data_IF_961502204093
#
_entry.id   IF_961502204093
#
_cell.length_a   1.000
_cell.length_b   1.000
_cell.length_c   1.000
_cell.angle_alpha   90.00
_cell.angle_beta   90.00
_cell.angle_gamma   90.00
#
_symmetry.space_group_name_H-M   'P 1'
#
loop_
_entity.id
_entity.type
_entity.pdbx_description
1 polymer ?
#
# COMPACT_ATOMS: atom_id res chain seq x y z
N UNK A 1 42.90 8.56 7.14
CA UNK A 1 41.74 8.86 7.81
C UNK A 1 40.54 8.93 7.41
N UNK A 2 39.70 8.47 6.18
CA UNK A 2 38.89 6.74 6.85
C UNK A 2 37.95 7.52 7.17
N UNK A 3 36.30 7.82 6.60
CA UNK A 3 35.72 6.23 5.96
C UNK A 3 34.83 7.76 5.43
N UNK A 4 33.94 7.00 3.68
CA UNK A 4 33.89 6.17 2.97
C UNK A 4 32.29 5.52 3.83
N UNK A 5 31.21 4.99 3.07
CA UNK A 5 30.03 4.73 3.33
C UNK A 5 28.60 6.29 2.98
N UNK A 6 27.59 5.97 2.11
CA UNK A 6 26.97 4.78 1.04
C UNK A 6 26.60 5.72 0.15
N UNK A 7 27.21 4.79 -0.98
CA UNK A 7 26.48 5.29 -2.18
C UNK A 7 25.94 4.35 -2.93
N UNK A 8 25.10 3.54 -2.73
CA UNK A 8 24.98 2.54 -4.02
C UNK A 8 23.14 2.16 -3.25
N UNK A 9 22.31 2.55 -3.34
CA UNK A 9 20.81 1.53 -3.57
C UNK A 9 19.90 2.51 -4.63
N UNK A 10 20.56 2.61 -6.28
CA UNK A 10 19.72 2.94 -7.31
C UNK A 10 19.64 1.96 -7.84
N UNK A 11 18.81 0.70 -7.62
CA UNK A 11 18.70 -0.71 -8.26
C UNK A 11 17.23 -0.02 -8.87
N UNK A 12 17.97 0.34 -10.60
CA UNK A 12 16.89 0.91 -11.75
C UNK A 12 16.36 -0.74 -12.01
N UNK A 13 15.25 -1.46 -11.14
CA UNK A 13 14.14 -1.63 -11.58
C UNK A 13 13.35 -1.63 -12.89
N UNK A 14 13.84 -2.17 -13.33
CA UNK A 14 13.31 -2.03 -15.32
C UNK A 14 11.52 -1.86 -14.78
N UNK A 15 10.95 -0.97 -14.17
CA UNK A 15 9.45 -1.47 -13.98
C UNK A 15 8.14 -0.85 -15.80
N UNK A 16 7.64 -1.95 -16.14
CA UNK A 16 7.27 -1.81 -17.18
C UNK A 16 6.66 -0.39 -16.91
N UNK A 17 6.42 0.46 -18.71
CA UNK A 17 5.58 1.59 -18.88
C UNK A 17 4.53 1.68 -17.61
N UNK A 18 3.56 0.53 -17.98
CA UNK A 18 2.24 0.62 -17.10
C UNK A 18 2.04 0.21 -15.89
N UNK A 19 2.88 -0.32 -15.31
CA UNK A 19 2.99 -0.43 -13.47
C UNK A 19 4.17 0.85 -12.93
N UNK A 20 4.88 1.81 -13.73
CA UNK A 20 5.79 2.94 -13.81
C UNK A 20 4.33 3.76 -13.35
N UNK A 21 3.04 4.27 -14.23
CA UNK A 21 2.25 4.98 -14.51
C UNK A 21 1.10 4.89 -13.41
N UNK A 22 0.67 3.60 -13.02
CA UNK A 22 0.47 3.22 -11.81
C UNK A 22 0.77 3.99 -10.67
N UNK A 23 1.81 3.26 -10.21
CA UNK A 23 3.17 3.72 -9.17
C UNK A 23 3.26 5.06 -8.89
N UNK A 24 3.35 5.81 -10.06
CA UNK A 24 3.32 7.34 -10.18
C UNK A 24 2.10 8.17 -9.48
N UNK A 25 1.39 7.89 -10.47
CA UNK A 25 -0.11 8.32 -10.09
C UNK A 25 -0.18 8.13 -8.55
N UNK A 26 -0.49 6.44 -8.18
CA UNK A 26 -0.52 6.41 -6.58
C UNK A 26 -0.10 6.89 -5.69
N UNK A 27 1.75 7.45 -6.08
CA UNK A 27 2.40 7.87 -5.44
C UNK A 27 2.39 9.50 -5.48
N UNK A 28 2.09 9.87 -6.37
CA UNK A 28 1.58 11.44 -6.24
C UNK A 28 0.18 11.84 -5.40
N UNK A 29 -0.53 10.97 -5.56
CA UNK A 29 -2.16 11.09 -5.03
C UNK A 29 -1.82 11.05 -3.65
N UNK A 30 -1.00 10.32 -2.76
CA UNK A 30 -0.49 9.69 -1.48
C UNK A 30 0.49 11.05 -1.09
N UNK A 31 1.68 11.34 -2.11
CA UNK A 31 2.30 13.05 -1.51
C UNK A 31 1.14 14.33 -1.21
N UNK A 32 0.42 14.21 -2.07
CA UNK A 32 -0.29 14.97 -1.86
C UNK A 32 -1.65 14.66 -0.08
N UNK A 33 -1.62 13.74 -0.45
CA UNK A 33 -2.28 13.43 0.96
C UNK A 33 -1.39 13.33 2.06
N UNK A 34 0.11 13.01 2.38
CA UNK A 34 0.85 13.38 3.80
C UNK A 34 0.82 14.79 3.96
N UNK A 35 1.26 15.69 2.81
CA UNK A 35 1.42 17.04 3.02
C UNK A 35 0.14 17.95 3.32
N UNK A 36 -1.23 17.33 3.10
CA UNK A 36 -2.82 17.69 3.70
C UNK A 36 -2.90 17.58 5.20
N UNK A 37 -2.42 16.13 5.38
CA UNK A 37 -2.45 15.57 7.00
C UNK A 37 -1.79 16.26 7.41
N UNK A 38 -0.35 16.91 7.28
CA UNK A 38 0.42 17.43 8.39
C UNK A 38 -0.08 18.80 8.86
N UNK A 39 -0.29 19.51 7.57
CA UNK A 39 -0.56 20.56 8.13
C UNK A 39 -2.24 20.86 8.96
N UNK A 40 -2.63 19.71 8.99
CA UNK A 40 -4.46 19.98 9.97
C UNK A 40 -3.87 19.80 11.69
N UNK A 41 -2.60 18.94 11.79
CA UNK A 41 -2.39 18.92 13.33
C UNK A 41 -2.98 17.90 13.67
N UNK A 42 -4.14 16.76 13.31
CA UNK A 42 -5.09 15.76 13.87
C UNK A 42 -4.18 14.37 14.15
N UNK A 43 -3.51 14.08 15.06
CA UNK A 43 -2.93 12.53 15.36
C UNK A 43 -3.85 11.60 15.13
N UNK A 44 -5.12 11.63 14.53
CA UNK A 44 -5.93 9.99 14.15
C UNK A 44 -6.14 10.18 12.84
N UNK A 45 -5.64 11.37 12.11
CA UNK A 45 -5.47 11.39 10.78
C UNK A 45 -3.90 11.50 9.96
N UNK A 46 -2.84 11.56 11.03
CA UNK A 46 -1.83 11.08 10.38
C UNK A 46 -1.79 9.77 10.68
N UNK A 47 -2.36 9.11 11.96
CA UNK A 47 -2.52 7.57 11.93
C UNK A 47 -3.25 7.06 10.99
N UNK A 48 -4.30 7.19 10.48
CA UNK A 48 -4.62 7.03 9.16
C UNK A 48 -4.66 6.91 8.11
N UNK A 49 -3.49 8.30 8.24
CA UNK A 49 -2.39 8.02 6.39
C UNK A 49 -1.81 7.42 6.18
N UNK A 50 -0.96 7.10 7.62
CA UNK A 50 0.35 6.25 7.53
C UNK A 50 -0.23 4.27 7.94
N UNK A 51 -1.27 4.41 7.91
CA UNK A 51 -1.65 2.97 7.91
C UNK A 51 -2.12 2.46 6.75
N UNK A 52 -2.69 4.05 5.84
CA UNK A 52 -3.04 3.74 4.53
C UNK A 52 -2.04 3.45 3.45
N UNK A 53 -0.89 4.18 3.76
CA UNK A 53 0.33 3.95 2.93
C UNK A 53 0.99 3.06 3.47
N UNK A 54 1.18 2.47 4.09
CA UNK A 54 1.80 1.40 5.02
C UNK A 54 0.83 -0.17 3.92
N UNK A 55 -0.46 0.03 3.91
CA UNK A 55 -1.05 -1.20 3.39
C UNK A 55 -0.58 -0.74 1.47
N UNK A 56 -0.52 -0.12 1.33
CA UNK A 56 -0.68 0.66 -0.34
C UNK A 56 1.00 0.60 -0.48
N UNK A 57 1.48 0.44 -0.07
CA UNK A 57 3.34 -0.15 -0.35
C UNK A 57 2.90 -1.70 -0.14
N UNK A 58 2.52 -2.16 0.60
CA UNK A 58 2.54 -3.75 0.73
C UNK A 58 2.02 -4.49 -0.72
N UNK A 59 0.63 -3.68 -0.73
CA UNK A 59 0.10 -4.49 -1.74
C UNK A 59 0.81 -4.00 -2.82
N UNK A 60 1.63 -2.91 -3.61
CA UNK A 60 2.25 -2.44 -4.21
C UNK A 60 3.79 -3.26 -4.60
N UNK A 61 4.36 -4.28 -3.74
CA UNK A 61 5.26 -5.13 -3.83
C UNK A 61 4.37 -6.62 -3.52
N UNK A 62 3.72 -6.56 -3.60
CA UNK A 62 3.07 -8.06 -3.89
C UNK A 62 3.07 -7.83 -5.20
N UNK A 63 2.21 -6.95 -6.09
CA UNK A 63 1.96 -6.64 -7.70
C UNK A 63 3.12 -6.77 -8.05
N UNK A 64 4.08 -5.84 -7.65
CA UNK A 64 5.40 -6.02 -8.33
C UNK A 64 6.07 -7.20 -8.47
N UNK A 65 5.99 -7.92 -7.90
CA UNK A 65 6.37 -9.29 -7.49
C UNK A 65 5.82 -10.62 -8.37
N UNK A 66 4.77 -10.22 -8.28
CA UNK A 66 3.52 -11.13 -9.25
C UNK A 66 4.13 -10.44 -10.59
N UNK A 67 4.42 -9.62 -10.91
CA UNK A 67 4.67 -9.16 -12.41
C UNK A 67 6.12 -9.51 -12.69
N UNK A 68 6.97 -9.86 -11.48
CA UNK A 68 8.46 -10.12 -11.83
C UNK A 68 8.38 -11.53 -12.22
N UNK A 69 7.71 -12.36 -11.66
CA UNK A 69 7.42 -13.64 -11.92
C UNK A 69 6.68 -14.05 -13.30
N UNK A 70 5.84 -12.98 -13.44
CA UNK A 70 5.32 -13.14 -14.88
C UNK A 70 6.34 -12.97 -15.85
N UNK A 71 7.07 -12.21 -15.71
CA UNK A 71 8.21 -11.84 -16.95
C UNK A 71 9.11 -13.05 -16.94
N UNK A 72 9.37 -13.47 -15.40
CA UNK A 72 10.87 -14.54 -15.98
C UNK A 72 9.94 -15.70 -16.28
N UNK A 73 8.76 -16.33 -15.78
CA UNK A 73 8.04 -17.06 -16.95
C UNK A 73 7.88 -17.28 -18.17
N UNK A 74 7.30 -16.02 -18.96
CA UNK A 74 6.99 -15.40 -20.14
C UNK A 74 8.89 -15.57 -20.97
N UNK A 75 9.89 -15.20 -20.18
CA UNK A 75 11.23 -15.39 -20.70
C UNK A 75 11.64 -16.36 -21.03
N UNK A 76 11.55 -17.38 -19.82
CA UNK A 76 11.44 -18.76 -19.54
C UNK A 76 10.77 -19.72 -21.45
N UNK A 77 10.24 -19.19 -21.75
CA UNK A 77 9.08 -20.18 -22.33
C UNK A 77 9.81 -19.47 -24.06
N UNK A 78 10.05 -18.09 -24.10
CA UNK A 78 10.61 -17.30 -25.17
C UNK A 78 12.23 -18.69 -25.70
N UNK A 79 12.97 -18.60 -24.26
CA UNK A 79 13.82 -19.50 -24.81
C UNK A 79 13.95 -20.73 -24.98
N UNK A 80 12.92 -20.95 -24.28
CA UNK A 80 12.14 -22.69 -24.44
C UNK A 80 11.91 -23.05 -25.54
N UNK A 81 11.43 -21.82 -26.54
CA UNK A 81 10.56 -21.61 -27.91
C UNK A 81 11.76 -21.44 -29.07
N UNK A 82 12.56 -20.86 -28.98
CA UNK A 82 13.89 -20.20 -29.74
C UNK A 82 14.92 -21.16 -29.90
N UNK A 83 14.98 -22.11 -28.79
CA UNK A 83 16.47 -22.86 -28.35
C UNK A 83 17.84 -22.14 -28.39
N UNK A 84 17.73 -20.38 -28.25
CA UNK A 84 19.16 -20.02 -27.43
C UNK A 84 19.28 -19.52 -26.22
N UNK A 85 19.42 -20.85 -25.51
CA UNK A 85 19.91 -20.34 -24.36
C UNK A 85 21.11 -18.97 -24.09
N UNK A 86 20.55 -18.28 -24.04
CA UNK A 86 21.63 -16.58 -24.08
C UNK A 86 21.84 -16.62 -22.32
N UNK A 87 22.86 -17.66 -22.24
CA UNK A 87 23.85 -17.55 -20.96
C UNK A 87 24.57 -18.98 -21.04
N UNK A 88 25.82 -18.61 -20.70
CA UNK A 88 26.98 -19.31 -20.81
C UNK A 88 26.48 -20.58 -19.18
N UNK A 89 25.43 -21.08 -19.34
CA UNK A 89 25.23 -22.18 -17.95
C UNK A 89 25.63 -23.50 -18.09
N UNK A 90 25.61 -24.30 -17.20
CA UNK A 90 26.71 -25.72 -17.00
C UNK A 90 25.26 -26.48 -18.20
N UNK A 91 24.29 -26.24 -18.25
CA UNK A 91 23.16 -26.96 -19.14
C UNK A 91 23.64 -26.91 -20.82
N UNK A 92 24.51 -26.14 -21.06
CA UNK A 92 24.51 -26.54 -22.28
C UNK A 92 26.06 -27.49 -22.59
N UNK A 93 26.31 -28.17 -21.60
CA UNK A 93 27.23 -29.55 -21.33
C UNK A 93 26.53 -30.69 -21.67
N UNK A 94 24.90 -30.75 -21.02
CA UNK A 94 24.24 -31.64 -21.17
C UNK A 94 23.63 -32.07 -22.41
N UNK A 95 23.91 -31.15 -23.15
CA UNK A 95 23.12 -31.51 -24.26
C UNK A 95 24.05 -32.28 -25.35
N UNK A 96 25.15 -32.20 -24.92
CA UNK A 96 26.22 -32.91 -25.63
C UNK A 96 26.51 -34.77 -25.31
N UNK A 97 25.96 -34.75 -24.21
CA UNK A 97 25.69 -35.61 -23.09
C UNK A 97 24.93 -36.64 -23.14
N UNK A 98 23.98 -35.78 -22.97
CA UNK A 98 21.98 -36.63 -22.74
C UNK A 98 21.22 -36.94 -23.93
N UNK A 99 22.06 -36.58 -25.24
CA UNK A 99 21.03 -36.70 -26.65
C UNK A 99 19.52 -36.18 -26.78
N UNK A 100 19.17 -35.39 -28.20
CA UNK A 100 18.46 -34.72 -28.00
C UNK A 100 17.19 -34.86 -27.19
N UNK A 101 17.20 -34.02 -26.29
CA UNK A 101 15.67 -33.78 -25.77
C UNK A 101 14.33 -34.15 -26.45
N UNK A 102 13.80 -35.25 -26.14
CA UNK A 102 12.60 -35.67 -27.47
C UNK A 102 11.50 -34.70 -27.71
N UNK A 103 11.19 -34.55 -28.54
CA UNK A 103 10.31 -32.96 -29.37
C UNK A 103 9.09 -33.13 -28.49
N UNK A 104 8.49 -34.30 -27.81
CA UNK A 104 7.24 -34.41 -27.02
C UNK A 104 7.74 -33.76 -25.22
N UNK A 105 8.87 -33.82 -25.14
CA UNK A 105 9.36 -33.32 -23.43
C UNK A 105 8.97 -32.24 -23.70
N UNK A 106 9.96 -31.54 -25.05
CA UNK A 106 10.02 -30.00 -24.88
C UNK A 106 8.71 -29.68 -25.11
N UNK A 107 7.71 -29.90 -26.01
CA UNK A 107 6.00 -29.52 -26.26
C UNK A 107 5.67 -29.58 -24.77
N UNK A 108 5.69 -30.81 -23.96
CA UNK A 108 4.75 -30.70 -22.80
C UNK A 108 5.30 -29.82 -22.05
N UNK A 109 6.76 -29.46 -21.58
CA UNK A 109 7.31 -28.47 -20.97
C UNK A 109 7.06 -26.91 -21.10
N UNK A 110 6.31 -26.57 -22.60
CA UNK A 110 6.11 -25.43 -23.36
C UNK A 110 4.54 -25.36 -22.51
N UNK A 111 3.90 -26.39 -23.12
CA UNK A 111 2.67 -26.40 -23.13
C UNK A 111 2.24 -26.07 -21.12
N UNK A 112 3.07 -26.54 -20.37
CA UNK A 112 3.25 -26.41 -18.93
C UNK A 112 3.64 -24.65 -18.48
N UNK A 113 4.54 -24.48 -19.25
CA UNK A 113 5.21 -22.83 -18.86
C UNK A 113 3.39 -21.70 -19.83
N UNK A 114 3.31 -22.22 -20.95
CA UNK A 114 1.70 -21.59 -21.29
C UNK A 114 0.59 -21.27 -20.26
N UNK A 115 0.15 -22.25 -19.38
CA UNK A 115 -0.54 -22.74 -18.46
C UNK A 115 -0.35 -21.92 -17.10
N UNK A 116 1.25 -22.04 -16.88
CA UNK A 116 1.42 -20.80 -15.70
C UNK A 116 1.83 -19.70 -16.42
N UNK A 117 1.91 -19.37 -17.11
CA UNK A 117 1.70 -17.76 -17.63
C UNK A 117 0.17 -17.14 -17.51
N UNK A 118 -0.63 -18.17 -18.09
CA UNK A 118 -1.90 -17.65 -18.14
C UNK A 118 -2.29 -17.28 -16.69
N UNK A 119 -2.30 -18.10 -15.72
CA UNK A 119 -2.52 -17.94 -14.19
C UNK A 119 -1.61 -17.00 -13.58
N UNK A 120 -0.20 -16.48 -13.88
CA UNK A 120 0.30 -15.36 -13.62
C UNK A 120 -0.39 -13.93 -14.17
N UNK A 121 -1.00 -14.46 -15.20
CA UNK A 121 -1.41 -13.30 -16.07
C UNK A 121 -2.54 -12.73 -15.24
N UNK A 122 -3.21 -13.55 -14.97
CA UNK A 122 -4.32 -13.81 -13.95
C UNK A 122 -4.23 -13.14 -12.47
N UNK A 123 -2.99 -13.92 -11.84
CA UNK A 123 -2.53 -13.19 -10.55
C UNK A 123 -2.25 -11.96 -11.15
N UNK A 124 -1.66 -11.21 -11.77
CA UNK A 124 -1.54 -9.56 -11.55
C UNK A 124 -2.59 -9.18 -11.82
N UNK A 125 -3.29 -9.28 -12.79
CA UNK A 125 -4.80 -8.43 -13.14
C UNK A 125 -6.05 -8.62 -11.77
N UNK A 126 -5.78 -9.76 -11.11
CA UNK A 126 -6.14 -9.64 -9.88
C UNK A 126 -5.83 -8.65 -8.91
N UNK A 127 -4.18 -8.90 -8.59
CA UNK A 127 -3.47 -7.97 -7.69
C UNK A 127 -3.37 -6.60 -8.18
N UNK A 128 -3.46 -6.13 -9.24
CA UNK A 128 -3.88 -4.99 -9.94
C UNK A 128 -5.23 -4.35 -9.57
N UNK A 129 -6.40 -5.23 -9.57
CA UNK A 129 -7.46 -4.90 -9.39
C UNK A 129 -7.80 -4.58 -7.65
N UNK A 130 -7.04 -5.53 -6.75
CA UNK A 130 -7.03 -5.36 -5.19
C UNK A 130 -6.16 -3.66 -4.85
N UNK A 131 -5.02 -3.46 -6.06
CA UNK A 131 -4.60 -2.09 -5.97
C UNK A 131 -5.80 -1.28 -5.86
N UNK A 132 -6.40 -0.81 -7.03
CA UNK A 132 -6.81 -0.49 -7.59
C UNK A 132 -8.05 0.14 -6.18
N UNK A 133 -9.33 -1.19 -6.11
CA UNK A 133 -10.03 -0.93 -5.10
C UNK A 133 -9.64 -0.26 -3.39
N UNK A 134 -8.23 -0.57 -2.99
CA UNK A 134 -7.47 -0.06 -2.12
C UNK A 134 -7.91 1.35 -1.98
N UNK A 135 -7.16 1.88 -3.21
CA UNK A 135 -6.55 2.91 -3.36
C UNK A 135 -8.43 3.84 -3.44
N UNK A 136 -9.44 3.65 -3.77
CA UNK A 136 -10.72 4.15 -4.00
C UNK A 136 -11.11 3.84 -3.04
N UNK A 137 -11.28 2.91 -1.85
CA UNK A 137 -11.60 2.72 -0.53
C UNK A 137 -11.05 3.66 0.48
N UNK A 138 -9.35 3.70 0.38
CA UNK A 138 -8.45 5.17 1.23
C UNK A 138 -9.22 5.60 0.63
N UNK A 139 -9.18 6.73 -0.03
CA UNK A 139 -9.52 8.04 -0.66
C UNK A 139 -11.26 8.30 -0.49
N UNK A 140 -11.91 7.68 -0.33
CA UNK A 140 -13.41 7.78 -0.07
C UNK A 140 -13.41 8.00 1.96
N UNK A 141 -12.64 7.25 2.27
CA UNK A 141 -11.99 7.34 3.52
C UNK A 141 -11.63 8.74 4.20
N UNK A 142 -10.72 8.85 3.54
CA UNK A 142 -10.04 10.30 3.83
C UNK A 142 -11.12 11.63 3.47
N UNK A 143 -11.83 11.10 2.04
CA UNK A 143 -13.02 12.37 1.73
C UNK A 143 -13.86 12.73 2.98
N UNK A 144 -14.28 11.48 3.81
CA UNK A 144 -15.12 11.30 5.10
C UNK A 144 -15.15 12.32 6.38
N UNK A 145 -13.27 11.59 5.97
CA UNK A 145 -12.59 12.64 7.21
C UNK A 145 -12.35 13.66 7.18
N UNK A 146 -12.53 14.29 6.23
CA UNK A 146 -12.59 15.50 5.80
C UNK A 146 -13.56 16.58 6.08
N UNK A 147 -14.66 16.13 5.68
CA UNK A 147 -15.83 16.31 5.59
C UNK A 147 -16.27 16.17 7.23
N UNK A 148 -16.59 15.11 8.18
CA UNK A 148 -16.87 14.79 9.28
C UNK A 148 -15.99 15.96 10.58
N UNK A 149 -14.60 16.07 9.98
CA UNK A 149 -13.54 16.60 11.12
C UNK A 149 -14.39 17.92 12.26
N UNK A 150 -14.52 18.66 11.14
CA UNK A 150 -15.25 20.10 11.82
C UNK A 150 -16.57 19.95 12.59
N UNK A 151 -17.22 18.65 12.29
CA UNK A 151 -18.14 18.76 12.77
C UNK A 151 -18.32 17.66 14.27
N UNK A 152 -17.63 17.01 14.27
CA UNK A 152 -17.31 16.34 15.34
C UNK A 152 -16.38 16.68 16.25
N UNK A 153 -15.42 17.98 16.12
CA UNK A 153 -14.90 19.09 16.72
C UNK A 153 -15.63 19.95 17.37
N UNK A 154 -16.53 20.34 16.69
CA UNK A 154 -17.57 21.35 17.31
C UNK A 154 -18.18 21.06 18.19
N UNK A 155 -18.94 19.40 18.02
CA UNK A 155 -20.31 19.02 18.77
C UNK A 155 -18.97 18.67 20.41
N UNK A 156 -18.31 17.95 20.35
CA UNK A 156 -17.17 17.90 21.09
C UNK A 156 -17.17 19.03 22.27
N UNK A 157 -16.55 20.38 21.30
CA UNK A 157 -16.77 21.41 22.26
C UNK A 157 -18.01 21.74 22.58
N UNK A 158 -19.28 22.09 22.15
CA UNK A 158 -20.59 22.20 22.69
C UNK A 158 -20.70 21.23 23.79
N UNK A 159 -20.40 19.97 23.82
CA UNK A 159 -20.72 19.16 24.54
C UNK A 159 -19.84 19.43 25.77
N UNK A 160 -18.82 19.75 25.72
CA UNK A 160 -17.79 20.18 27.00
C UNK A 160 -18.04 21.45 27.48
N UNK A 161 -18.99 22.46 26.47
CA UNK A 161 -19.35 23.45 27.58
C UNK A 161 -20.32 23.86 28.11
N UNK A 162 -21.49 22.73 27.57
CA UNK A 162 -22.51 22.39 28.49
C UNK A 162 -22.49 21.81 29.82
N UNK A 163 -21.25 20.71 29.76
CA UNK A 163 -20.68 20.29 30.71
C UNK A 163 -19.99 20.95 31.77
N UNK A 164 -19.17 21.96 31.58
CA UNK A 164 -18.78 22.89 32.64
C UNK A 164 -19.81 24.32 33.13
N UNK A 165 -20.80 24.34 32.50
CA UNK A 165 -21.79 25.14 32.63
C UNK A 165 -22.71 24.27 33.56
N UNK A 166 -22.92 23.03 33.40
CA UNK A 166 -23.95 22.36 34.47
C UNK A 166 -23.09 22.31 35.80
N UNK A 167 -21.44 21.86 35.94
CA UNK A 167 -20.69 22.34 36.65
C UNK A 167 -20.88 23.42 37.58
N UNK A 168 -20.55 24.76 37.11
CA UNK A 168 -20.81 25.60 37.98
C UNK A 168 -21.84 26.19 38.33
N UNK A 169 -23.59 25.49 37.74
CA UNK A 169 -24.31 25.35 38.16
C UNK A 169 -24.57 24.86 39.00
N UNK A 170 -24.40 23.85 39.27
CA UNK A 170 -24.72 22.57 41.10
C UNK A 170 -23.76 23.16 41.74
N UNK A 171 -22.32 24.00 41.30
CA UNK A 171 -21.56 24.52 42.60
C UNK A 171 -22.15 25.73 42.73
N UNK A 172 -22.76 26.49 42.10
CA UNK A 172 -23.75 27.95 42.77
C UNK A 172 -25.00 27.44 43.64
N UNK A 173 -25.56 26.18 43.25
CA UNK A 173 -26.99 25.55 43.88
C UNK A 173 -26.47 25.23 45.52
N UNK A 174 -25.09 24.46 45.49
CA UNK A 174 -24.00 24.09 47.10
C UNK A 174 -24.35 25.02 47.40
N UNK A 175 -23.00 25.92 47.15
CA UNK A 175 -22.94 27.47 47.87
C UNK A 175 -24.13 27.92 48.34
N UNK A 176 -25.51 28.16 47.53
CA UNK A 176 -26.50 28.62 47.66
C UNK A 176 -27.28 28.38 48.71
N UNK A 177 -26.92 27.15 48.96
CA UNK A 177 -28.11 25.92 49.70
C UNK A 177 -26.71 26.24 51.26
N UNK A 178 -25.69 26.08 51.12
CA UNK A 178 -24.78 26.40 52.64
C UNK A 178 -24.80 27.62 53.23
N UNK A 179 -24.97 28.68 52.24
CA UNK A 179 -25.35 29.93 52.58
C UNK A 179 -26.82 29.78 53.57
N UNK A 180 -27.51 29.78 52.61
CA UNK A 180 -29.09 29.72 53.73
C UNK A 180 -28.97 28.74 54.95
N UNK A 181 -28.44 27.40 55.06
CA UNK A 181 -28.02 27.20 56.26
C UNK A 181 -27.63 27.98 57.25
N UNK A 182 -26.66 28.70 56.76
CA UNK A 182 -25.85 29.36 57.87
C UNK A 182 -27.02 30.62 58.14
N UNK A 183 -27.46 31.13 57.19
CA UNK A 183 -28.78 32.25 57.51
C UNK A 183 -29.80 31.79 58.76
N UNK A 184 -30.27 30.43 58.87
CA UNK A 184 -31.50 29.61 59.59
C UNK A 184 -30.82 29.38 60.99
N UNK A 185 -29.21 29.25 60.90
CA UNK A 185 -28.71 29.25 62.22
C UNK A 185 -28.61 30.67 63.25
#
# INVERSE_FOLDING_TARGET
MSRSVDSELGSTLHCHPALSTVTYFSKLRFEQLDNNCRSLGYRNAFCLSRAVCRKHELSQFELEMASQDLISKKQQREELATGIVRTFSLKGMTNKLFGQEAPEHREAKLNLLEELIADGEENVKEKTAECEEHAEKAWADILRFKDQKNKDLQEALINYALMQINMCKKGIQVWTNARECFLKM
#
